data_IF_747882802068
#
_entry.id   IF_747882802068
#
_cell.length_a   1.000
_cell.length_b   1.000
_cell.length_c   1.000
_cell.angle_alpha   90.00
_cell.angle_beta   90.00
_cell.angle_gamma   90.00
#
_symmetry.space_group_name_H-M   'P 1'
#
loop_
_entity.id
_entity.type
_entity.pdbx_description
1 polymer ?
#
# COMPACT_ATOMS: atom_id res chain seq x y z
N UNK A 1 -6.86 -35.88 -87.25
CA UNK A 1 -6.00 -36.34 -85.88
C UNK A 1 -6.79 -37.89 -86.21
N UNK A 2 -6.03 -38.90 -85.60
CA UNK A 2 -6.55 -40.15 -85.71
C UNK A 2 -6.67 -41.07 -84.33
N UNK A 3 -7.35 -41.76 -83.96
CA UNK A 3 -7.86 -42.11 -82.43
C UNK A 3 -7.58 -43.47 -82.16
N UNK A 4 -6.23 -43.75 -81.82
CA UNK A 4 -6.01 -45.28 -80.99
C UNK A 4 -7.05 -45.73 -79.99
N UNK A 5 -7.65 -46.42 -80.48
CA UNK A 5 -8.56 -47.41 -79.68
C UNK A 5 -8.34 -48.77 -78.97
N UNK A 6 -8.74 -49.38 -78.04
CA UNK A 6 -8.68 -50.90 -77.55
C UNK A 6 -6.75 -51.04 -77.51
N UNK A 7 -6.27 -49.97 -76.86
CA UNK A 7 -5.02 -50.06 -75.70
C UNK A 7 -4.98 -50.64 -74.36
N UNK A 8 -4.41 -51.48 -74.53
CA UNK A 8 -4.55 -52.52 -73.09
C UNK A 8 -3.45 -51.60 -71.90
N UNK A 9 -4.07 -51.45 -70.49
CA UNK A 9 -3.06 -50.64 -69.92
C UNK A 9 -1.40 -51.28 -69.74
N UNK A 10 -0.76 -50.17 -70.40
CA UNK A 10 0.57 -49.91 -70.45
C UNK A 10 1.11 -50.90 -69.32
N UNK A 11 2.41 -50.68 -68.91
CA UNK A 11 3.12 -50.94 -67.85
C UNK A 11 3.80 -49.47 -67.56
N UNK A 12 3.71 -48.95 -66.31
CA UNK A 12 4.00 -47.51 -65.69
C UNK A 12 5.18 -47.85 -65.07
N UNK A 13 6.16 -47.25 -65.63
CA UNK A 13 7.53 -47.74 -64.55
C UNK A 13 9.12 -47.12 -65.65
N UNK A 14 9.93 -47.14 -65.04
CA UNK A 14 11.00 -46.49 -65.55
C UNK A 14 11.47 -47.46 -66.98
N UNK A 15 11.79 -46.68 -67.72
CA UNK A 15 12.21 -47.59 -69.00
C UNK A 15 10.89 -48.27 -69.44
N UNK A 16 10.06 -47.96 -69.44
CA UNK A 16 8.37 -48.67 -69.95
C UNK A 16 8.79 -47.96 -71.78
N UNK A 17 8.36 -49.08 -72.45
CA UNK A 17 7.65 -48.32 -74.06
C UNK A 17 6.21 -48.69 -74.26
N UNK A 18 5.64 -49.35 -73.83
CA UNK A 18 4.42 -49.60 -73.87
C UNK A 18 3.45 -48.56 -73.69
N UNK A 19 2.41 -48.01 -74.81
CA UNK A 19 1.34 -47.01 -74.65
C UNK A 19 0.72 -46.97 -73.61
N UNK A 20 0.21 -45.84 -72.78
CA UNK A 20 -0.41 -45.50 -71.95
C UNK A 20 -1.65 -45.15 -72.58
N UNK A 21 -2.88 -45.71 -71.93
CA UNK A 21 -4.24 -45.12 -72.57
C UNK A 21 -5.03 -44.00 -71.04
N UNK A 22 -6.00 -43.59 -71.41
CA UNK A 22 -6.83 -42.55 -70.95
C UNK A 22 -7.22 -43.24 -69.63
N UNK A 23 -7.20 -44.63 -69.17
CA UNK A 23 -7.96 -44.84 -67.81
C UNK A 23 -7.05 -44.95 -66.64
N UNK A 24 -5.53 -44.79 -67.57
CA UNK A 24 -4.28 -44.87 -66.65
C UNK A 24 -4.30 -43.72 -66.08
N UNK A 25 -4.31 -43.19 -66.95
CA UNK A 25 -4.22 -41.30 -67.07
C UNK A 25 -5.34 -40.78 -66.06
N UNK A 26 -6.39 -41.09 -65.97
CA UNK A 26 -7.58 -40.74 -65.26
C UNK A 26 -7.49 -41.27 -63.89
N UNK A 27 -7.04 -42.79 -64.00
CA UNK A 27 -6.88 -42.84 -61.93
C UNK A 27 -5.82 -42.16 -61.56
N UNK A 28 -4.61 -41.74 -62.50
CA UNK A 28 -3.55 -40.88 -61.51
C UNK A 28 -4.35 -40.01 -61.15
N UNK A 29 -4.70 -39.26 -61.89
CA UNK A 29 -5.39 -37.77 -61.62
C UNK A 29 -6.25 -37.73 -60.72
N UNK A 30 -7.21 -38.79 -60.67
CA UNK A 30 -8.06 -38.91 -59.48
C UNK A 30 -7.44 -39.39 -58.17
N UNK A 31 -6.37 -39.70 -58.20
CA UNK A 31 -5.22 -39.86 -57.02
C UNK A 31 -4.39 -38.37 -56.72
N UNK A 32 -3.80 -37.88 -57.75
CA UNK A 32 -3.76 -36.79 -57.69
C UNK A 32 -4.55 -35.90 -56.57
N UNK A 33 -5.75 -35.78 -57.46
CA UNK A 33 -7.01 -34.59 -57.11
C UNK A 33 -7.12 -35.12 -55.36
N UNK A 34 -7.40 -36.39 -55.19
CA UNK A 34 -7.35 -36.62 -53.53
C UNK A 34 -6.34 -36.56 -52.72
N UNK A 35 -5.20 -36.65 -52.88
CA UNK A 35 -4.32 -36.51 -52.73
C UNK A 35 -4.01 -34.39 -52.21
N UNK A 36 -4.51 -33.66 -52.80
CA UNK A 36 -4.67 -32.21 -53.04
C UNK A 36 -6.23 -31.70 -52.22
N UNK A 37 -6.96 -32.65 -51.98
CA UNK A 37 -8.52 -32.83 -51.63
C UNK A 37 -9.14 -31.00 -51.44
N UNK A 38 -9.94 -30.32 -50.58
CA UNK A 38 -10.27 -29.70 -51.26
C UNK A 38 -10.96 -29.17 -52.18
N UNK A 39 -12.12 -30.34 -52.99
CA UNK A 39 -12.55 -30.59 -53.90
C UNK A 39 -11.93 -30.44 -55.26
N UNK A 40 -10.63 -30.77 -55.17
CA UNK A 40 -9.90 -30.98 -56.38
C UNK A 40 -10.57 -32.25 -56.85
N UNK A 41 -10.55 -32.62 -58.58
CA UNK A 41 -10.98 -33.41 -59.06
C UNK A 41 -10.19 -33.51 -60.25
N UNK A 42 -10.47 -34.74 -61.15
CA UNK A 42 -10.03 -34.77 -62.36
C UNK A 42 -11.32 -35.59 -63.15
N UNK A 43 -12.01 -34.06 -64.21
CA UNK A 43 -13.43 -34.60 -64.33
C UNK A 43 -13.49 -34.15 -66.10
N UNK A 44 -13.76 -34.88 -66.98
CA UNK A 44 -13.89 -34.28 -68.22
C UNK A 44 -12.33 -34.15 -69.23
N UNK A 45 -11.47 -34.76 -68.86
CA UNK A 45 -10.03 -34.88 -69.21
C UNK A 45 -9.04 -33.76 -68.65
N UNK A 46 -10.00 -32.55 -67.63
CA UNK A 46 -8.58 -31.85 -67.00
C UNK A 46 -9.15 -31.76 -65.16
N UNK A 47 -7.59 -31.33 -64.98
CA UNK A 47 -7.85 -30.86 -63.63
C UNK A 47 -8.81 -29.91 -63.15
N UNK A 48 -9.72 -29.95 -61.87
CA UNK A 48 -10.35 -29.32 -61.15
C UNK A 48 -9.41 -28.53 -59.88
N UNK A 49 -9.12 -27.62 -60.24
CA UNK A 49 -8.01 -27.05 -59.00
C UNK A 49 -9.42 -27.07 -57.51
N UNK A 50 -7.88 -27.07 -56.13
CA UNK A 50 -8.77 -27.31 -55.02
C UNK A 50 -9.22 -25.50 -55.07
N UNK A 51 -10.05 -26.27 -53.54
CA UNK A 51 -10.33 -24.72 -53.10
C UNK A 51 -10.58 -24.87 -51.45
N UNK A 52 -8.93 -23.91 -50.80
CA UNK A 52 -9.08 -23.89 -49.33
C UNK A 52 -9.35 -23.03 -49.02
N UNK A 53 -10.53 -22.82 -48.22
CA UNK A 53 -11.06 -21.63 -46.87
C UNK A 53 -10.04 -21.39 -45.92
N UNK A 54 -9.65 -19.97 -46.38
CA UNK A 54 -8.82 -19.62 -44.80
C UNK A 54 -9.52 -18.47 -43.90
N UNK A 55 -10.03 -18.37 -42.97
CA UNK A 55 -10.50 -17.01 -42.37
C UNK A 55 -9.65 -16.25 -41.90
N UNK A 56 -9.42 -15.11 -42.32
CA UNK A 56 -8.55 -14.05 -42.17
C UNK A 56 -9.56 -13.00 -41.11
N UNK A 57 -8.61 -11.83 -41.43
CA UNK A 57 -9.29 -10.91 -40.21
C UNK A 57 -10.48 -9.64 -41.50
N UNK A 58 -10.01 -10.03 -42.81
CA UNK A 58 -11.68 -9.84 -43.55
C UNK A 58 -12.13 -10.60 -44.26
N UNK A 59 -12.90 -11.31 -43.28
CA UNK A 59 -13.16 -12.85 -43.53
C UNK A 59 -12.91 -13.71 -44.14
N UNK A 60 -13.54 -14.66 -44.80
CA UNK A 60 -12.98 -15.86 -45.27
C UNK A 60 -12.51 -15.56 -46.89
N UNK A 61 -11.44 -16.15 -47.04
CA UNK A 61 -10.98 -16.41 -48.49
C UNK A 61 -10.55 -17.24 -49.35
N UNK A 62 -10.80 -17.93 -50.27
CA UNK A 62 -10.35 -19.05 -51.20
C UNK A 62 -9.33 -19.03 -51.52
N UNK A 63 -8.65 -20.01 -51.69
CA UNK A 63 -7.20 -20.22 -52.31
C UNK A 63 -6.78 -21.28 -52.91
N UNK A 64 -6.56 -21.36 -54.33
CA UNK A 64 -6.46 -22.61 -55.32
C UNK A 64 -5.37 -23.43 -55.88
N UNK A 65 -4.44 -23.13 -54.98
CA UNK A 65 -2.93 -24.08 -54.50
C UNK A 65 -3.14 -23.95 -53.05
N UNK A 66 -1.95 -24.93 -52.68
CA UNK A 66 -1.14 -25.13 -51.23
C UNK A 66 -0.26 -23.93 -50.75
N UNK A 67 0.37 -23.58 -52.14
CA UNK A 67 0.99 -22.25 -51.71
C UNK A 67 0.66 -21.03 -51.10
N UNK A 68 -0.35 -20.78 -51.82
CA UNK A 68 -0.93 -19.54 -51.63
C UNK A 68 -1.42 -19.69 -50.17
N UNK A 69 -2.63 -20.99 -50.05
CA UNK A 69 -3.11 -21.06 -48.53
C UNK A 69 -1.73 -21.15 -47.72
N UNK A 70 -0.72 -21.51 -47.63
CA UNK A 70 0.23 -21.82 -46.88
C UNK A 70 0.64 -19.88 -46.14
N UNK A 71 1.03 -19.54 -47.25
CA UNK A 71 1.48 -18.22 -47.21
C UNK A 71 0.44 -17.36 -46.29
N UNK A 72 -1.40 -17.53 -46.78
CA UNK A 72 -2.33 -17.08 -45.88
C UNK A 72 -1.86 -17.23 -44.50
N UNK A 73 -1.97 -18.31 -44.67
CA UNK A 73 -2.06 -18.77 -42.86
C UNK A 73 -0.50 -18.25 -41.97
N UNK A 74 0.59 -18.30 -42.52
CA UNK A 74 1.64 -17.60 -42.20
C UNK A 74 1.44 -16.49 -41.67
N UNK A 75 0.73 -15.41 -42.83
CA UNK A 75 0.51 -14.21 -42.39
C UNK A 75 0.04 -13.75 -41.54
N UNK A 76 -1.45 -14.58 -41.69
CA UNK A 76 -2.36 -14.30 -40.24
C UNK A 76 -1.68 -14.86 -38.96
N UNK A 77 -0.73 -15.84 -39.04
CA UNK A 77 0.00 -16.37 -37.44
C UNK A 77 0.79 -14.86 -37.09
N UNK A 78 1.52 -14.16 -37.72
CA UNK A 78 2.60 -13.27 -37.99
C UNK A 78 1.54 -11.98 -37.54
N UNK A 79 0.58 -12.29 -38.19
CA UNK A 79 -0.54 -11.36 -37.78
C UNK A 79 -1.16 -10.85 -36.28
N UNK A 80 -1.33 -12.00 -36.01
CA UNK A 80 -1.83 -12.50 -34.63
C UNK A 80 -0.27 -12.27 -33.62
N UNK A 81 0.87 -12.84 -34.05
CA UNK A 81 2.07 -12.38 -33.06
C UNK A 81 1.75 -11.17 -32.59
N UNK A 82 2.00 -9.86 -33.95
CA UNK A 82 2.11 -8.70 -33.88
C UNK A 82 0.94 -8.14 -32.72
N UNK A 83 -0.25 -8.84 -33.18
CA UNK A 83 -1.41 -8.46 -31.79
C UNK A 83 -1.15 -8.67 -30.49
N UNK A 84 -0.51 -9.26 -30.01
CA UNK A 84 -0.25 -10.41 -29.01
C UNK A 84 0.92 -9.31 -28.47
N UNK A 85 1.81 -9.07 -29.17
CA UNK A 85 2.92 -8.44 -28.55
C UNK A 85 2.79 -7.12 -28.41
N UNK A 86 1.65 -5.94 -29.43
CA UNK A 86 0.92 -5.03 -28.70
C UNK A 86 0.30 -4.94 -27.87
N UNK A 87 -0.61 -5.91 -27.88
CA UNK A 87 -1.66 -6.01 -26.38
C UNK A 87 -0.89 -6.68 -25.06
N UNK A 88 0.37 -7.13 -25.19
CA UNK A 88 1.25 -7.48 -24.11
C UNK A 88 1.53 -6.38 -23.60
N UNK A 89 0.89 -4.90 -23.63
CA UNK A 89 1.52 -3.71 -22.61
C UNK A 89 0.77 -3.57 -21.40
N UNK A 90 1.15 -3.54 -20.27
CA UNK A 90 0.98 -2.78 -18.60
C UNK A 90 1.19 -1.27 -19.25
N UNK A 91 0.02 -0.75 -18.51
CA UNK A 91 -0.04 0.93 -18.67
C UNK A 91 -0.47 1.29 -17.44
N UNK A 92 0.62 2.25 -16.71
CA UNK A 92 0.01 2.87 -15.51
C UNK A 92 0.35 4.46 -15.59
N UNK A 93 -0.66 5.07 -15.35
CA UNK A 93 -0.17 6.65 -14.65
C UNK A 93 -0.22 7.05 -13.13
N UNK A 94 0.76 7.37 -13.06
CA UNK A 94 1.20 7.79 -11.55
C UNK A 94 0.43 8.95 -11.25
N UNK A 95 0.64 9.65 -9.86
CA UNK A 95 0.40 11.08 -9.69
C UNK A 95 0.90 11.89 -10.00
N UNK A 96 2.08 12.03 -10.54
CA UNK A 96 2.99 12.92 -11.62
C UNK A 96 2.35 12.75 -12.91
N UNK A 97 1.21 12.05 -13.46
CA UNK A 97 0.61 12.08 -14.41
C UNK A 97 0.92 11.57 -15.97
N UNK A 98 2.66 11.16 -15.67
CA UNK A 98 3.45 10.40 -17.00
C UNK A 98 3.18 8.94 -17.10
N UNK A 99 2.76 9.02 -18.30
CA UNK A 99 1.91 7.15 -18.65
C UNK A 99 3.26 6.67 -18.87
N UNK A 100 3.22 5.47 -18.57
CA UNK A 100 4.68 4.12 -18.32
C UNK A 100 3.92 2.69 -18.63
N UNK A 101 4.73 2.58 -19.70
CA UNK A 101 4.16 1.28 -20.58
C UNK A 101 5.52 0.37 -20.58
N UNK A 102 4.94 -0.87 -20.04
CA UNK A 102 6.19 -1.88 -19.85
C UNK A 102 5.09 -3.36 -21.01
N UNK A 103 6.00 -4.06 -21.50
CA UNK A 103 5.84 -5.29 -22.03
C UNK A 103 5.95 -6.29 -20.98
N UNK A 104 4.66 -7.39 -20.93
CA UNK A 104 4.77 -8.76 -20.82
C UNK A 104 6.14 -8.96 -20.95
N UNK A 105 7.35 -9.08 -21.66
CA UNK A 105 8.61 -9.69 -21.33
C UNK A 105 9.29 -8.69 -20.72
N UNK A 106 8.92 -7.44 -20.80
CA UNK A 106 10.00 -6.39 -19.69
C UNK A 106 10.07 -7.05 -18.16
N UNK A 107 10.82 -6.23 -17.54
CA UNK A 107 10.86 -6.65 -16.43
C UNK A 107 10.26 -5.32 -15.62
N UNK A 108 9.24 -5.61 -14.99
CA UNK A 108 8.31 -4.61 -14.12
C UNK A 108 8.82 -4.51 -13.10
N UNK A 109 9.79 -3.64 -12.25
CA UNK A 109 10.28 -3.74 -10.85
C UNK A 109 9.62 -2.82 -10.12
N UNK A 110 8.87 -3.66 -8.88
CA UNK A 110 7.58 -2.91 -7.95
C UNK A 110 8.88 -3.06 -6.61
N UNK A 111 9.13 -1.71 -6.29
CA UNK A 111 10.02 -1.25 -5.17
C UNK A 111 9.41 -0.84 -3.64
N UNK A 112 9.24 -1.21 -2.98
CA UNK A 112 9.18 -0.45 -1.52
C UNK A 112 10.23 0.84 -1.60
N UNK A 113 9.76 1.34 -0.72
CA UNK A 113 10.47 2.99 0.17
C UNK A 113 10.89 2.82 1.88
N UNK A 114 11.25 4.02 2.06
CA UNK A 114 11.64 4.07 3.42
C UNK A 114 10.26 3.43 3.96
N UNK A 115 8.90 3.53 4.06
CA UNK A 115 7.77 3.40 5.42
C UNK A 115 7.03 1.67 4.08
N UNK A 116 7.09 1.37 2.86
CA UNK A 116 7.04 0.33 2.39
C UNK A 116 7.19 -0.70 2.03
N UNK A 117 7.18 -1.54 2.54
CA UNK A 117 7.80 -3.21 1.81
C UNK A 117 6.82 -3.82 0.89
N UNK A 118 8.00 -4.42 -0.24
CA UNK A 118 7.50 -5.09 -1.01
C UNK A 118 8.19 -6.50 -0.95
N UNK A 119 7.32 -7.00 -0.80
CA UNK A 119 8.10 -8.50 -0.94
C UNK A 119 7.59 -9.94 -1.92
N UNK A 120 7.80 -10.84 -2.89
CA UNK A 120 6.91 -12.09 -3.13
C UNK A 120 6.81 -12.97 -1.94
N UNK A 121 5.37 -12.90 -2.06
CA UNK A 121 4.87 -14.03 -0.89
C UNK A 121 4.75 -15.75 -1.59
N UNK A 122 4.44 -15.90 -3.16
CA UNK A 122 4.65 -17.20 -3.55
C UNK A 122 4.54 -17.11 -4.94
N UNK A 123 4.53 -17.49 -5.90
CA UNK A 123 4.67 -17.34 -7.69
C UNK A 123 3.61 -16.39 -8.18
N UNK A 124 2.28 -16.03 -7.28
CA UNK A 124 1.06 -15.78 -7.96
C UNK A 124 1.19 -14.04 -7.10
N UNK A 125 1.75 -13.96 -6.38
CA UNK A 125 1.39 -12.56 -5.10
C UNK A 125 2.86 -11.96 -4.52
N UNK A 126 2.55 -10.92 -5.08
CA UNK A 126 3.65 -10.10 -4.25
C UNK A 126 2.85 -9.30 -3.36
N UNK A 127 2.98 -9.22 -2.12
CA UNK A 127 2.88 -8.23 -0.70
C UNK A 127 3.56 -7.17 -0.60
N UNK A 128 2.30 -6.03 -0.65
CA UNK A 128 2.90 -4.61 -0.23
C UNK A 128 2.73 -4.35 0.78
N UNK A 129 3.24 -4.09 2.15
CA UNK A 129 2.62 -3.82 3.32
C UNK A 129 3.67 -2.36 4.00
N UNK A 130 2.80 -1.90 4.83
CA UNK A 130 3.87 -1.33 5.73
C UNK A 130 4.86 -1.62 6.67
N UNK A 131 5.66 -0.87 7.03
CA UNK A 131 7.33 -1.65 7.57
C UNK A 131 6.50 -1.63 9.68
N UNK A 132 6.92 -1.81 10.29
CA UNK A 132 6.73 -1.97 11.58
C UNK A 132 7.12 -0.47 11.99
N UNK A 133 8.30 0.03 11.55
CA UNK A 133 8.55 1.43 11.80
C UNK A 133 8.25 2.48 10.82
N UNK A 134 7.42 3.49 10.75
CA UNK A 134 7.08 4.46 9.95
C UNK A 134 7.45 5.85 10.87
N UNK A 135 8.43 6.27 9.41
CA UNK A 135 9.15 7.25 9.34
C UNK A 135 8.32 8.88 8.68
N UNK A 136 7.55 9.49 9.05
CA UNK A 136 6.83 10.35 8.89
C UNK A 136 7.21 11.63 9.19
N UNK A 137 6.46 12.81 8.54
CA UNK A 137 7.06 14.61 8.76
C UNK A 137 5.75 15.02 10.36
N UNK A 138 4.86 14.45 9.93
CA UNK A 138 3.06 14.45 10.42
C UNK A 138 2.50 13.26 10.26
N UNK A 139 1.49 13.42 11.45
CA UNK A 139 0.71 12.44 11.37
C UNK A 139 -0.96 12.90 12.05
N UNK A 140 -1.35 12.89 11.15
CA UNK A 140 -2.76 13.87 11.51
C UNK A 140 -3.80 12.16 11.65
N UNK A 141 -4.22 12.53 13.16
CA UNK A 141 -5.01 11.63 13.78
C UNK A 141 -6.42 11.82 14.45
N UNK A 142 -7.47 12.37 13.37
CA UNK A 142 -9.08 12.04 14.15
C UNK A 142 -8.93 13.49 14.73
N UNK A 143 -8.89 14.04 15.98
CA UNK A 143 -9.17 15.11 16.73
C UNK A 143 -7.50 15.94 16.90
N UNK A 144 -6.75 16.03 16.14
CA UNK A 144 -6.10 16.39 16.09
C UNK A 144 -5.65 17.88 15.54
N UNK A 145 -5.10 18.65 15.57
CA UNK A 145 -4.82 20.31 15.13
C UNK A 145 -4.05 20.34 13.66
N UNK A 146 -4.28 21.27 13.25
CA UNK A 146 -3.42 21.36 11.80
C UNK A 146 -1.94 21.20 11.86
N UNK A 147 -1.70 20.74 12.81
CA UNK A 147 -0.06 20.83 13.23
C UNK A 147 0.37 19.02 13.58
N UNK A 148 -1.11 18.13 13.43
CA UNK A 148 -0.82 16.50 14.15
C UNK A 148 -1.21 16.78 15.53
N UNK A 149 -0.84 17.77 15.94
CA UNK A 149 -0.93 17.80 17.62
C UNK A 149 -2.46 17.42 18.30
N UNK A 150 -2.28 16.43 19.49
CA UNK A 150 -3.68 16.20 20.06
C UNK A 150 -4.16 17.07 20.78
N UNK A 151 -5.34 18.02 20.14
CA UNK A 151 -6.26 19.36 20.19
C UNK A 151 -5.77 20.02 21.00
N UNK A 152 -4.43 20.92 20.80
CA UNK A 152 -3.64 21.41 21.85
C UNK A 152 -2.19 21.22 22.64
N UNK A 153 -2.27 19.77 22.84
CA UNK A 153 -1.09 19.17 23.14
C UNK A 153 0.02 19.14 22.48
N UNK A 154 1.25 19.77 23.08
CA UNK A 154 2.49 19.73 22.42
C UNK A 154 3.50 18.93 23.40
N UNK A 155 3.76 17.77 22.63
CA UNK A 155 4.84 16.92 23.31
C UNK A 155 6.35 16.50 22.06
N UNK A 156 7.28 16.46 23.31
CA UNK A 156 8.68 16.49 21.99
C UNK A 156 9.95 16.35 22.99
N UNK A 157 10.35 16.70 22.68
CA UNK A 157 12.31 16.77 23.61
C UNK A 157 12.32 17.55 24.72
N UNK A 158 11.47 18.55 24.64
CA UNK A 158 11.49 20.14 25.91
C UNK A 158 10.22 19.51 26.55
N UNK A 159 9.95 18.34 26.35
CA UNK A 159 8.81 17.96 27.44
C UNK A 159 7.45 18.02 26.84
N UNK A 160 5.87 18.24 27.73
CA UNK A 160 4.29 18.42 27.62
C UNK A 160 3.67 19.32 27.71
N UNK A 161 3.25 19.70 26.99
CA UNK A 161 2.49 21.45 27.26
C UNK A 161 1.25 21.39 26.40
N UNK A 162 0.38 21.89 27.42
CA UNK A 162 -0.79 21.66 26.74
C UNK A 162 -1.14 23.31 26.30
N UNK A 163 -1.83 23.84 25.32
CA UNK A 163 -1.71 25.41 24.60
C UNK A 163 -2.99 25.62 24.44
N UNK A 164 -3.78 26.86 24.41
CA UNK A 164 -4.93 27.32 23.99
C UNK A 164 -4.80 27.33 22.46
N UNK A 165 -5.86 27.44 21.57
CA UNK A 165 -6.08 28.08 20.56
C UNK A 165 -5.28 29.50 19.90
N UNK A 166 -5.00 29.92 20.81
CA UNK A 166 -4.02 31.31 20.11
C UNK A 166 -2.86 30.86 20.92
N UNK A 167 -2.10 29.72 20.55
CA UNK A 167 -0.68 29.77 20.86
C UNK A 167 -0.26 29.26 22.44
N UNK A 168 -1.08 30.15 24.00
CA UNK A 168 -0.83 30.36 24.89
C UNK A 168 -0.79 28.88 25.90
N UNK A 169 0.63 29.45 26.59
CA UNK A 169 0.98 27.51 27.41
C UNK A 169 -0.24 28.18 28.46
N UNK A 170 -0.93 26.89 29.00
CA UNK A 170 -1.87 26.60 29.41
C UNK A 170 -1.41 26.08 30.61
N UNK A 171 -0.90 24.62 30.80
CA UNK A 171 0.01 23.74 31.63
C UNK A 171 1.69 23.56 30.94
N UNK A 172 2.18 23.01 31.89
CA UNK A 172 3.59 22.70 31.29
C UNK A 172 4.83 21.38 31.98
N UNK A 173 5.06 20.69 31.72
CA UNK A 173 5.97 19.43 32.40
C UNK A 173 7.24 19.53 31.53
N UNK A 174 8.35 20.93 31.40
CA UNK A 174 9.44 20.68 30.95
C UNK A 174 11.24 20.13 31.58
N UNK A 175 11.62 20.74 31.01
CA UNK A 175 12.75 20.39 31.72
C UNK A 175 13.64 21.26 32.44
N UNK A 176 12.88 22.28 32.66
CA UNK A 176 12.85 23.41 33.79
C UNK A 176 12.10 23.52 34.54
N UNK A 177 10.94 22.34 35.12
CA UNK A 177 10.03 22.72 36.14
C UNK A 177 8.46 22.45 35.96
N UNK A 178 7.76 22.40 36.32
CA UNK A 178 5.88 22.37 36.10
C UNK A 178 5.47 23.54 36.62
N UNK A 179 4.66 24.25 35.64
CA UNK A 179 3.82 25.15 35.67
C UNK A 179 2.24 24.62 35.71
N UNK A 180 1.51 24.84 36.13
CA UNK A 180 0.36 24.95 36.51
C UNK A 180 -0.69 25.59 35.90
N UNK A 181 0.19 26.83 35.83
CA UNK A 181 -0.99 28.03 34.90
C UNK A 181 -1.91 28.33 35.51
N UNK A 182 -2.17 28.52 36.94
CA UNK A 182 -2.63 29.12 37.67
C UNK A 182 -3.82 27.77 38.03
N UNK A 183 -3.99 27.22 37.93
CA UNK A 183 -4.62 26.10 38.58
C UNK A 183 -4.27 25.46 40.03
N UNK A 184 -5.08 24.66 40.27
CA UNK A 184 -5.19 23.79 41.74
C UNK A 184 -4.44 22.94 41.25
N UNK A 185 -3.72 22.33 41.70
CA UNK A 185 -2.80 20.71 42.19
C UNK A 185 -3.85 20.11 42.99
N UNK A 186 -4.56 19.42 43.34
CA UNK A 186 -5.59 18.40 43.92
C UNK A 186 -5.21 17.25 44.06
N UNK A 187 -4.65 15.91 44.95
CA UNK A 187 -4.78 15.06 45.49
C UNK A 187 -3.22 14.57 45.62
N UNK A 188 -2.96 15.85 45.72
CA UNK A 188 -1.63 15.67 46.82
C UNK A 188 -1.86 15.05 48.45
N UNK A 189 -0.65 14.22 48.21
CA UNK A 189 -0.47 13.69 49.73
C UNK A 189 -0.01 14.50 50.74
N UNK A 190 -0.48 13.66 52.07
CA UNK A 190 0.36 14.93 52.80
C UNK A 190 2.18 14.55 52.92
N UNK A 191 2.94 15.22 53.55
CA UNK A 191 4.42 15.11 52.68
C UNK A 191 5.05 14.14 53.99
N UNK A 192 5.83 13.76 53.67
CA UNK A 192 6.82 12.73 54.86
C UNK A 192 8.43 13.09 54.93
N UNK A 193 8.58 13.98 53.49
CA UNK A 193 10.21 14.49 53.37
C UNK A 193 10.06 15.95 53.38
N UNK A 194 10.94 16.51 53.52
CA UNK A 194 10.87 18.22 53.60
C UNK A 194 11.20 18.95 51.65
N UNK A 195 11.56 17.94 51.33
CA UNK A 195 10.69 18.39 49.68
C UNK A 195 10.00 17.81 49.20
N UNK A 196 8.85 17.04 50.12
CA UNK A 196 7.66 17.38 49.10
C UNK A 196 6.57 18.54 49.30
N UNK A 197 5.98 18.28 48.74
CA UNK A 197 5.05 19.41 48.29
C UNK A 197 3.78 19.63 49.35
N UNK A 198 3.59 20.79 50.37
CA UNK A 198 2.86 20.45 51.30
C UNK A 198 1.01 20.87 50.83
N UNK A 199 0.56 19.86 50.93
CA UNK A 199 -0.99 20.26 50.93
C UNK A 199 -1.73 21.30 51.77
N UNK A 200 -2.92 21.43 51.68
CA UNK A 200 -3.76 22.51 52.36
C UNK A 200 -4.26 22.07 53.71
N UNK A 201 -4.91 20.44 53.69
CA UNK A 201 -5.06 20.11 55.22
C UNK A 201 -3.84 19.88 56.05
N UNK A 202 -2.53 19.60 55.78
CA UNK A 202 -1.18 19.50 56.32
C UNK A 202 -0.89 20.60 57.16
N UNK A 203 -1.11 21.55 56.22
CA UNK A 203 -0.40 22.85 56.82
C UNK A 203 -1.72 23.69 57.24
N UNK A 204 -2.92 23.18 57.67
CA UNK A 204 -3.94 23.76 58.21
C UNK A 204 -3.82 23.22 59.74
N UNK A 205 -3.16 21.82 59.33
CA UNK A 205 -3.41 21.39 60.73
C UNK A 205 -1.91 21.80 61.71
N UNK A 206 -1.20 22.02 60.96
CA UNK A 206 0.54 22.89 61.55
C UNK A 206 0.27 23.86 62.31
N UNK A 207 -0.69 24.75 61.26
CA UNK A 207 -1.29 26.26 62.02
C UNK A 207 -2.14 26.14 63.20
N UNK A 208 -3.30 25.29 62.86
CA UNK A 208 -4.11 25.30 64.32
C UNK A 208 -3.49 24.69 65.57
N UNK A 209 -2.41 23.72 65.68
CA UNK A 209 -1.62 23.85 66.32
C UNK A 209 -0.97 24.92 67.07
N UNK A 210 -0.65 25.30 66.16
CA UNK A 210 -0.13 27.08 66.99
C UNK A 210 -1.03 28.12 67.59
N UNK A 211 -1.89 28.14 66.71
CA UNK A 211 -3.11 28.81 67.44
C UNK A 211 -3.91 27.93 69.08
N UNK A 212 -4.13 27.21 68.57
CA UNK A 212 -4.30 26.51 70.19
C UNK A 212 -3.47 26.83 71.00
N UNK A 213 -1.97 26.61 71.12
CA UNK A 213 -1.14 27.10 72.25
C UNK A 213 -1.13 28.98 72.55
N UNK A 214 -1.33 29.73 71.31
CA UNK A 214 -1.52 31.28 71.48
C UNK A 214 -2.95 31.91 72.37
N UNK A 215 -4.24 30.94 71.67
CA UNK A 215 -5.83 31.16 71.96
C UNK A 215 -5.82 30.84 73.55
N UNK A 216 -5.40 30.04 74.14
CA UNK A 216 -5.43 29.28 75.33
C UNK A 216 -4.25 29.80 76.33
N UNK A 217 -3.87 31.04 75.99
CA UNK A 217 -2.89 31.27 77.29
C UNK A 217 -2.08 31.10 77.92
N UNK A 218 -1.49 30.28 77.43
CA UNK A 218 0.06 29.32 78.40
C UNK A 218 1.20 29.95 78.10
N UNK A 219 1.30 31.44 77.99
CA UNK A 219 2.08 32.52 77.15
C UNK A 219 3.63 32.14 78.13
N UNK A 220 3.36 31.26 79.56
CA UNK A 220 4.32 31.15 80.35
C UNK A 220 4.53 31.85 81.84
N UNK A 221 3.66 33.16 81.15
CA UNK A 221 3.61 34.21 82.20
C UNK A 221 1.74 34.08 82.67
N UNK A 222 0.98 33.13 82.39
CA UNK A 222 -0.27 33.03 82.49
C UNK A 222 -0.24 32.13 83.52
N UNK A 223 -0.77 31.96 84.61
CA UNK A 223 -1.14 31.02 85.23
C UNK A 223 -1.74 29.83 85.05
N UNK A 224 -2.18 28.59 85.62
CA UNK A 224 -2.52 27.50 85.27
C UNK A 224 -4.18 27.32 84.42
N UNK A 225 -4.88 29.04 84.49
CA UNK A 225 -6.24 29.12 83.95
C UNK A 225 -6.62 30.61 83.35
N UNK A 226 -4.76 31.00 82.34
CA UNK A 226 -5.58 32.25 81.69
C UNK A 226 -5.54 33.28 82.16
N UNK A 227 -5.86 33.80 83.60
CA UNK A 227 -6.40 34.94 84.07
C UNK A 227 -5.68 35.65 84.76
N UNK A 228 -4.17 35.54 85.12
CA UNK A 228 -3.46 36.15 86.12
C UNK A 228 -2.22 36.91 85.39
N UNK A 229 -3.16 37.53 85.23
CA UNK A 229 -1.90 39.12 84.81
C UNK A 229 -2.32 40.20 85.54
N UNK A 230 -2.09 39.28 87.05
CA UNK A 230 -1.67 40.17 88.03
C UNK A 230 -0.71 41.32 88.27
N UNK A 231 -0.72 42.21 87.98
CA UNK A 231 -0.95 43.29 89.00
C UNK A 231 0.09 43.70 90.05
N UNK A 232 0.30 45.41 89.65
CA UNK A 232 0.86 46.28 90.29
C UNK A 232 1.86 45.45 92.03
N UNK A 233 2.77 45.15 91.88
CA UNK A 233 3.83 45.66 92.94
C UNK A 233 4.65 46.86 92.88
N UNK A 234 4.42 48.19 92.91
CA UNK A 234 5.78 49.13 93.28
C UNK A 234 6.11 49.19 94.77
N UNK A 235 7.31 49.52 95.02
CA UNK A 235 7.93 49.33 96.54
C UNK A 235 7.23 50.32 96.87
N UNK A 236 6.51 50.20 97.89
CA UNK A 236 6.24 50.96 99.54
C UNK A 236 7.80 50.60 100.67
N UNK A 237 8.44 52.36 100.61
CA UNK A 237 9.86 51.79 100.92
C UNK A 237 9.73 51.17 102.60
N UNK A 238 11.47 51.45 102.72
CA UNK A 238 12.08 52.53 103.51
C UNK A 238 13.60 52.30 103.90
N UNK A 239 13.79 53.79 103.71
CA UNK A 239 15.21 53.91 104.46
C UNK A 239 16.35 53.12 104.97
N UNK A 240 17.82 53.72 104.83
CA UNK A 240 18.78 53.77 105.73
C UNK A 240 19.89 53.47 105.52
N UNK A 241 20.63 55.11 105.24
CA UNK A 241 21.92 55.41 105.22
C UNK A 241 22.94 55.11 104.24
#
# INVERSE_FOLDING_TARGET
PTVLANVEDGKIAENSKDAVNGGQIHKNNEEIASIFGGGAKFENGAFVKPSYEVTGEKGKKKYDNVGEALAALEWMNNAQEGKIAANSKFKFITDEGEVREHTLTDNLNIKGDKNISVTSKNQDNIQIALKDDISVKTIKAGETDDKGNFNGVEAGKDGISYKDKDGKTIVAITKDGIDAGSKKITNVADPEKDTDAANKKYVDAQVKGISDVIGNGKDGRDGKDGKDGAGQYGPSGKDGL
#
